data_IF_800525889308
#
_entry.id   IF_800525889308
#
_cell.length_a   1.000
_cell.length_b   1.000
_cell.length_c   1.000
_cell.angle_alpha   90.00
_cell.angle_beta   90.00
_cell.angle_gamma   90.00
#
_symmetry.space_group_name_H-M   'P 1'
#
loop_
_entity.id
_entity.type
_entity.pdbx_description
1 polymer ?
2 non-polymer ?
3 non-polymer ?
4 non-polymer ?
5 non-polymer ?
6 non-polymer ?
7 non-polymer ?
8 non-polymer ?
9 water ?
#
# COMPACT_ATOMS: atom_id res chain seq x y z
N UNK A 1 12.53 -3.20 3.12
CA UNK A 1 12.93 -3.23 1.72
C UNK A 1 11.93 -4.04 0.90
N UNK A 2 11.65 -5.24 1.40
CA UNK A 2 11.01 -6.29 0.63
C UNK A 2 12.14 -7.14 0.09
N UNK A 3 11.83 -8.09 -0.80
CA UNK A 3 12.96 -8.62 -1.56
C UNK A 3 13.22 -7.58 -2.64
N UNK A 4 14.33 -7.68 -3.34
CA UNK A 4 14.53 -6.73 -4.41
C UNK A 4 14.79 -7.52 -5.65
N UNK A 5 14.72 -6.86 -6.80
CA UNK A 5 15.17 -7.56 -7.99
C UNK A 5 16.66 -7.88 -7.86
N UNK A 6 16.97 -9.17 -7.84
CA UNK A 6 18.32 -9.67 -7.56
C UNK A 6 19.18 -9.68 -8.82
N UNK A 7 18.62 -9.14 -9.89
CA UNK A 7 19.32 -8.94 -11.13
C UNK A 7 19.00 -7.52 -11.57
N UNK A 8 19.79 -6.97 -12.48
CA UNK A 8 19.65 -5.55 -12.82
C UNK A 8 19.17 -5.37 -14.25
N UNK A 9 18.99 -6.50 -14.93
CA UNK A 9 18.42 -6.53 -16.28
C UNK A 9 17.01 -7.13 -16.22
N UNK A 10 15.99 -6.26 -16.14
CA UNK A 10 14.63 -6.68 -15.84
C UNK A 10 13.76 -6.55 -17.08
N UNK A 11 13.05 -7.61 -17.44
CA UNK A 11 12.22 -7.57 -18.64
C UNK A 11 10.78 -7.15 -18.33
N UNK A 12 10.15 -6.48 -19.27
CA UNK A 12 8.72 -6.21 -19.14
C UNK A 12 8.00 -6.51 -20.44
N UNK A 13 6.71 -6.79 -20.32
CA UNK A 13 5.89 -7.01 -21.49
C UNK A 13 4.57 -6.28 -21.34
N UNK A 14 4.13 -5.59 -22.39
CA UNK A 14 2.81 -4.97 -22.34
C UNK A 14 1.80 -6.00 -22.85
N UNK A 15 0.99 -6.54 -21.94
CA UNK A 15 0.09 -7.66 -22.21
C UNK A 15 -1.04 -7.30 -23.17
N UNK A 16 -1.56 -6.09 -23.01
CA UNK A 16 -2.63 -5.56 -23.84
C UNK A 16 -2.66 -4.04 -23.73
N UNK A 17 -3.37 -3.41 -24.64
CA UNK A 17 -3.37 -1.96 -24.75
C UNK A 17 -4.74 -1.36 -24.46
N UNK A 18 -4.74 -0.23 -23.76
CA UNK A 18 -5.97 0.51 -23.57
C UNK A 18 -6.40 1.15 -24.87
N UNK A 19 -7.71 1.09 -25.15
CA UNK A 19 -8.25 1.71 -26.35
C UNK A 19 -8.36 3.23 -26.19
N UNK A 20 -8.05 3.76 -25.00
CA UNK A 20 -8.16 5.19 -24.73
C UNK A 20 -7.11 5.99 -25.49
N UNK A 21 -6.01 5.31 -25.84
CA UNK A 21 -4.83 5.96 -26.41
C UNK A 21 -4.31 5.19 -27.62
N UNK A 22 -3.53 5.85 -28.48
CA UNK A 22 -2.82 5.16 -29.53
C UNK A 22 -1.81 4.19 -28.93
N UNK A 23 -1.65 3.02 -29.56
CA UNK A 23 -0.70 2.01 -29.08
C UNK A 23 0.70 2.58 -28.89
N UNK A 24 1.17 3.37 -29.86
CA UNK A 24 2.52 3.91 -29.76
C UNK A 24 2.64 4.86 -28.57
N UNK A 25 1.56 5.55 -28.22
CA UNK A 25 1.58 6.46 -27.08
C UNK A 25 1.67 5.67 -25.78
N UNK A 26 1.03 4.49 -25.74
CA UNK A 26 1.14 3.60 -24.57
C UNK A 26 2.57 3.08 -24.43
N UNK A 27 3.12 2.57 -25.53
CA UNK A 27 4.52 2.13 -25.53
C UNK A 27 5.48 3.22 -25.03
N UNK A 28 5.28 4.46 -25.47
CA UNK A 28 6.18 5.56 -25.12
C UNK A 28 6.05 5.91 -23.63
N UNK A 29 4.82 5.98 -23.15
CA UNK A 29 4.58 6.36 -21.77
C UNK A 29 5.22 5.34 -20.82
N UNK A 30 5.04 4.06 -21.13
CA UNK A 30 5.61 3.01 -20.28
C UNK A 30 7.15 2.98 -20.36
N UNK A 31 7.68 3.11 -21.57
CA UNK A 31 9.13 3.07 -21.73
C UNK A 31 9.78 4.23 -21.00
N UNK A 32 9.17 5.41 -21.10
CA UNK A 32 9.70 6.57 -20.41
C UNK A 32 9.55 6.49 -18.89
N UNK A 33 8.50 5.82 -18.42
CA UNK A 33 8.33 5.64 -16.98
C UNK A 33 9.44 4.75 -16.40
N UNK A 34 9.79 3.69 -17.13
CA UNK A 34 10.91 2.84 -16.70
C UNK A 34 12.20 3.66 -16.72
N UNK A 35 12.34 4.49 -17.73
CA UNK A 35 13.53 5.33 -17.87
C UNK A 35 13.75 6.30 -16.70
N UNK A 36 12.67 6.78 -16.10
CA UNK A 36 12.77 7.64 -14.92
C UNK A 36 13.59 6.93 -13.84
N UNK A 37 13.36 5.64 -13.68
CA UNK A 37 13.98 4.90 -12.59
C UNK A 37 15.38 4.41 -12.96
N UNK A 38 15.59 4.07 -14.23
CA UNK A 38 16.93 3.69 -14.68
C UNK A 38 17.90 4.89 -14.71
N UNK A 39 17.36 6.10 -14.71
CA UNK A 39 18.20 7.30 -14.71
C UNK A 39 18.87 7.59 -13.37
N UNK A 40 18.39 6.95 -12.30
CA UNK A 40 18.94 7.17 -10.96
C UNK A 40 19.38 5.90 -10.24
N UNK A 41 19.44 4.79 -10.99
CA UNK A 41 19.82 3.48 -10.44
C UNK A 41 20.66 2.76 -11.48
N UNK A 42 21.24 1.61 -11.10
CA UNK A 42 21.90 0.76 -12.11
C UNK A 42 20.94 -0.20 -12.82
N UNK A 43 19.63 -0.06 -12.59
CA UNK A 43 18.66 -0.94 -13.25
C UNK A 43 18.55 -0.70 -14.75
N UNK A 44 18.41 -1.80 -15.48
CA UNK A 44 18.20 -1.77 -16.93
C UNK A 44 16.92 -2.53 -17.28
N UNK A 45 16.07 -1.94 -18.11
CA UNK A 45 14.81 -2.57 -18.46
C UNK A 45 14.76 -2.90 -19.95
N UNK A 46 14.15 -4.03 -20.29
CA UNK A 46 14.08 -4.46 -21.68
C UNK A 46 12.69 -4.98 -22.01
N UNK A 47 12.06 -4.38 -23.02
CA UNK A 47 10.72 -4.76 -23.43
C UNK A 47 10.82 -6.00 -24.29
N UNK A 48 10.00 -7.01 -23.99
CA UNK A 48 9.91 -8.20 -24.83
C UNK A 48 8.47 -8.38 -25.34
N UNK A 49 8.33 -9.09 -26.46
CA UNK A 49 7.02 -9.21 -27.10
C UNK A 49 6.49 -10.64 -27.07
N UNK A 50 7.31 -11.56 -26.60
CA UNK A 50 6.96 -12.97 -26.54
C UNK A 50 7.39 -13.60 -25.23
N UNK A 51 6.62 -14.57 -24.76
CA UNK A 51 6.89 -15.26 -23.51
C UNK A 51 6.52 -14.45 -22.29
N UNK A 52 6.85 -14.97 -21.11
CA UNK A 52 6.56 -14.25 -19.89
C UNK A 52 7.73 -13.35 -19.53
N UNK A 53 7.43 -12.14 -19.09
CA UNK A 53 8.47 -11.20 -18.70
C UNK A 53 8.45 -11.11 -17.18
N UNK A 54 9.48 -10.48 -16.60
CA UNK A 54 9.49 -10.21 -15.15
C UNK A 54 8.32 -9.34 -14.73
N UNK A 55 8.07 -8.26 -15.47
CA UNK A 55 7.01 -7.33 -15.14
C UNK A 55 5.99 -7.35 -16.27
N UNK A 56 4.79 -7.82 -15.97
CA UNK A 56 3.71 -7.81 -16.96
C UNK A 56 2.86 -6.57 -16.71
N UNK A 57 2.60 -5.80 -17.77
CA UNK A 57 1.76 -4.61 -17.69
C UNK A 57 0.40 -4.96 -18.31
N UNK A 58 -0.67 -4.74 -17.56
CA UNK A 58 -2.00 -5.16 -17.96
C UNK A 58 -2.98 -4.00 -17.81
N UNK A 59 -3.90 -3.85 -18.77
CA UNK A 59 -5.08 -2.99 -18.63
C UNK A 59 -6.33 -3.85 -18.46
N UNK A 60 -7.07 -3.60 -17.41
CA UNK A 60 -8.25 -4.43 -17.10
C UNK A 60 -9.29 -3.69 -16.29
N UNK A 61 -10.57 -4.08 -16.43
CA UNK A 61 -11.57 -3.52 -15.55
C UNK A 61 -12.12 -4.60 -14.62
N UNK A 62 -12.61 -4.16 -13.47
CA UNK A 62 -13.18 -5.07 -12.48
C UNK A 62 -12.26 -6.22 -12.11
N UNK A 63 -12.84 -7.40 -11.95
CA UNK A 63 -12.07 -8.56 -11.54
C UNK A 63 -11.19 -9.02 -12.70
N UNK A 64 -9.91 -9.29 -12.42
CA UNK A 64 -9.00 -9.61 -13.51
C UNK A 64 -7.96 -10.65 -13.11
N UNK A 65 -8.34 -11.54 -12.21
CA UNK A 65 -7.55 -12.73 -11.97
C UNK A 65 -6.58 -12.72 -10.80
N UNK A 66 -6.68 -11.73 -9.92
CA UNK A 66 -5.73 -11.62 -8.80
C UNK A 66 -6.23 -11.22 -7.40
N UNK A 67 -7.51 -11.48 -7.10
CA UNK A 67 -8.09 -11.16 -5.77
C UNK A 67 -8.26 -9.67 -5.49
N UNK A 68 -7.75 -8.80 -6.36
CA UNK A 68 -7.87 -7.36 -6.19
C UNK A 68 -8.61 -6.69 -7.35
N UNK A 69 -9.92 -6.87 -7.40
CA UNK A 69 -10.70 -6.31 -8.49
C UNK A 69 -10.68 -4.78 -8.47
N UNK A 70 -10.68 -4.18 -9.65
CA UNK A 70 -10.80 -2.73 -9.75
C UNK A 70 -12.26 -2.30 -9.54
N UNK A 71 -12.48 -0.99 -9.39
CA UNK A 71 -13.71 -0.47 -8.79
C UNK A 71 -14.51 0.47 -9.69
N UNK A 72 -14.27 0.41 -10.98
CA UNK A 72 -14.96 1.30 -11.91
C UNK A 72 -14.28 2.66 -11.96
N UNK A 73 -14.91 3.62 -12.64
CA UNK A 73 -14.29 4.93 -12.80
C UNK A 73 -14.12 5.63 -11.45
N UNK A 74 -12.96 6.20 -11.23
CA UNK A 74 -12.63 6.84 -9.96
C UNK A 74 -12.04 5.88 -8.94
N UNK A 75 -11.81 6.35 -7.72
CA UNK A 75 -11.24 5.46 -6.72
C UNK A 75 -9.85 5.01 -7.11
N UNK A 76 -9.60 3.70 -7.00
CA UNK A 76 -8.29 3.11 -7.34
C UNK A 76 -8.01 3.25 -8.85
N UNK A 77 -6.78 3.65 -9.17
CA UNK A 77 -6.36 3.90 -10.54
C UNK A 77 -5.59 2.72 -11.13
N UNK A 78 -4.83 2.03 -10.25
CA UNK A 78 -3.84 1.05 -10.68
C UNK A 78 -3.25 0.37 -9.46
N UNK A 79 -2.58 -0.76 -9.65
CA UNK A 79 -1.84 -1.36 -8.55
C UNK A 79 -0.69 -2.16 -9.11
N UNK A 80 0.32 -2.39 -8.28
CA UNK A 80 1.44 -3.19 -8.72
C UNK A 80 1.98 -3.99 -7.55
N UNK A 81 2.38 -5.21 -7.81
CA UNK A 81 2.92 -6.10 -6.79
C UNK A 81 4.43 -5.92 -6.70
N UNK A 82 4.97 -6.00 -5.49
CA UNK A 82 6.39 -5.89 -5.27
C UNK A 82 7.18 -7.04 -5.87
N UNK A 83 8.51 -6.90 -5.90
CA UNK A 83 9.42 -7.89 -6.50
C UNK A 83 9.13 -9.28 -5.97
N UNK A 84 9.10 -10.25 -6.88
CA UNK A 84 8.77 -11.61 -6.49
C UNK A 84 8.46 -12.45 -7.70
N UNK A 85 8.25 -13.75 -7.50
CA UNK A 85 7.94 -14.63 -8.62
C UNK A 85 6.48 -14.44 -9.05
N UNK A 86 6.17 -14.93 -10.25
CA UNK A 86 4.82 -14.93 -10.78
C UNK A 86 4.24 -13.53 -10.92
N UNK A 87 3.18 -13.27 -10.18
CA UNK A 87 2.53 -11.97 -10.21
C UNK A 87 3.40 -10.85 -9.64
N UNK A 88 4.44 -11.21 -8.89
CA UNK A 88 5.36 -10.20 -8.34
C UNK A 88 5.90 -9.32 -9.44
N UNK A 89 5.97 -8.02 -9.20
CA UNK A 89 6.45 -7.09 -10.21
C UNK A 89 5.35 -6.56 -11.13
N UNK A 90 4.27 -7.30 -11.31
CA UNK A 90 3.31 -6.95 -12.35
C UNK A 90 2.58 -5.63 -12.02
N UNK A 91 2.26 -4.85 -13.06
CA UNK A 91 1.56 -3.58 -12.87
C UNK A 91 0.25 -3.60 -13.65
N UNK A 92 -0.85 -3.38 -12.95
CA UNK A 92 -2.20 -3.45 -13.52
C UNK A 92 -2.87 -2.07 -13.46
N UNK A 93 -3.45 -1.66 -14.58
CA UNK A 93 -4.09 -0.35 -14.72
C UNK A 93 -5.60 -0.51 -14.97
N UNK A 94 -6.39 0.27 -14.23
CA UNK A 94 -7.85 0.16 -14.31
C UNK A 94 -8.37 0.74 -15.62
N UNK A 95 -8.92 -0.10 -16.47
CA UNK A 95 -9.42 0.33 -17.78
C UNK A 95 -10.66 1.21 -17.68
N UNK A 96 -11.30 1.20 -16.51
CA UNK A 96 -12.43 2.10 -16.31
C UNK A 96 -11.99 3.56 -16.13
N UNK A 97 -10.68 3.79 -15.99
CA UNK A 97 -10.16 5.14 -16.05
C UNK A 97 -9.97 5.52 -17.51
N UNK A 98 -9.86 6.82 -17.77
CA UNK A 98 -9.56 7.30 -19.11
C UNK A 98 -8.11 7.74 -19.14
N UNK A 99 -7.27 6.93 -19.78
CA UNK A 99 -5.83 7.13 -19.82
C UNK A 99 -5.46 8.12 -20.89
N UNK A 100 -4.61 9.08 -20.55
CA UNK A 100 -4.24 10.13 -21.52
C UNK A 100 -2.76 10.47 -21.48
N UNK A 101 -2.34 11.25 -22.47
CA UNK A 101 -0.96 11.73 -22.57
C UNK A 101 -0.82 13.12 -21.93
N UNK A 102 -1.92 13.67 -21.46
CA UNK A 102 -1.96 15.06 -21.01
C UNK A 102 -2.64 15.20 -19.64
N UNK A 103 -3.20 16.39 -19.37
CA UNK A 103 -3.78 16.67 -18.05
C UNK A 103 -5.19 16.14 -17.90
N UNK A 104 -5.85 15.87 -19.02
CA UNK A 104 -7.19 15.31 -18.98
C UNK A 104 -7.16 13.87 -18.50
N UNK A 105 -8.29 13.38 -18.01
CA UNK A 105 -8.40 12.00 -17.56
C UNK A 105 -7.34 11.67 -16.53
N UNK A 106 -6.73 10.51 -16.68
CA UNK A 106 -5.65 10.13 -15.77
C UNK A 106 -4.38 9.97 -16.60
N UNK A 107 -3.32 10.66 -16.23
CA UNK A 107 -2.08 10.59 -17.02
C UNK A 107 -1.37 9.24 -16.87
N UNK A 108 -1.22 8.51 -17.99
CA UNK A 108 -0.61 7.19 -17.94
C UNK A 108 0.85 7.25 -17.49
N UNK A 109 1.64 8.16 -18.06
CA UNK A 109 3.06 8.24 -17.71
C UNK A 109 3.27 8.40 -16.19
N UNK A 110 2.59 9.39 -15.59
CA UNK A 110 2.85 9.67 -14.18
C UNK A 110 2.40 8.49 -13.31
N UNK A 111 1.26 7.91 -13.67
CA UNK A 111 0.75 6.77 -12.94
C UNK A 111 1.69 5.58 -13.07
N UNK A 112 2.22 5.38 -14.27
CA UNK A 112 3.19 4.32 -14.49
C UNK A 112 4.48 4.51 -13.68
N UNK A 113 4.95 5.75 -13.56
CA UNK A 113 6.13 6.00 -12.73
C UNK A 113 5.86 5.55 -11.29
N UNK A 114 4.71 5.94 -10.76
CA UNK A 114 4.32 5.53 -9.42
C UNK A 114 4.21 4.01 -9.29
N UNK A 115 3.50 3.37 -10.22
CA UNK A 115 3.32 1.91 -10.11
C UNK A 115 4.63 1.13 -10.26
N UNK A 116 5.47 1.57 -11.18
CA UNK A 116 6.79 0.93 -11.33
C UNK A 116 7.60 1.06 -10.05
N UNK A 117 7.48 2.18 -9.34
CA UNK A 117 8.10 2.32 -8.04
C UNK A 117 7.72 1.15 -7.14
N UNK A 118 6.44 0.82 -7.11
CA UNK A 118 5.97 -0.32 -6.31
C UNK A 118 6.52 -1.64 -6.89
N UNK A 119 6.50 -1.78 -8.22
CA UNK A 119 7.04 -2.99 -8.87
C UNK A 119 8.50 -3.24 -8.47
N UNK A 120 9.24 -2.17 -8.17
CA UNK A 120 10.66 -2.28 -7.79
C UNK A 120 10.85 -2.41 -6.27
N UNK A 121 9.78 -2.25 -5.50
CA UNK A 121 9.86 -2.47 -4.07
C UNK A 121 9.61 -1.28 -3.16
N UNK A 122 9.28 -0.13 -3.74
CA UNK A 122 9.04 1.06 -2.93
C UNK A 122 7.62 1.01 -2.34
N UNK A 123 7.47 1.56 -1.14
CA UNK A 123 6.16 1.79 -0.57
C UNK A 123 5.79 3.23 -0.82
N UNK A 124 5.15 3.87 0.16
CA UNK A 124 4.73 5.26 0.00
C UNK A 124 5.59 6.23 0.77
N UNK A 125 5.73 7.43 0.20
CA UNK A 125 6.44 8.53 0.86
C UNK A 125 5.45 9.44 1.59
N UNK A 126 5.94 10.20 2.55
CA UNK A 126 5.09 11.22 3.19
C UNK A 126 5.37 12.62 2.65
N UNK A 127 6.33 12.72 1.74
CA UNK A 127 6.67 13.98 1.06
C UNK A 127 5.65 14.24 -0.05
N UNK A 128 4.87 15.32 0.08
CA UNK A 128 3.78 15.59 -0.87
C UNK A 128 4.27 15.84 -2.29
N UNK A 129 5.55 16.16 -2.45
CA UNK A 129 6.14 16.38 -3.77
C UNK A 129 6.76 15.12 -4.37
N UNK A 130 6.83 14.06 -3.57
CA UNK A 130 7.40 12.79 -4.03
C UNK A 130 6.41 12.10 -4.96
N UNK A 131 6.94 11.45 -6.01
CA UNK A 131 6.03 10.73 -6.92
C UNK A 131 5.40 9.52 -6.21
N UNK A 132 6.05 9.04 -5.15
CA UNK A 132 5.55 7.91 -4.37
C UNK A 132 4.60 8.33 -3.23
N UNK A 133 4.21 9.60 -3.20
CA UNK A 133 3.12 10.01 -2.32
C UNK A 133 1.84 9.29 -2.78
N UNK A 134 0.99 8.86 -1.83
CA UNK A 134 -0.13 8.00 -2.23
C UNK A 134 -1.30 8.70 -2.91
N UNK A 135 -1.18 9.99 -3.21
CA UNK A 135 -2.28 10.74 -3.84
C UNK A 135 -1.86 11.16 -5.25
N UNK A 136 -2.75 10.95 -6.24
CA UNK A 136 -2.46 11.29 -7.62
C UNK A 136 -2.10 12.77 -7.75
N UNK A 137 -1.19 13.07 -8.67
CA UNK A 137 -0.94 14.45 -9.06
C UNK A 137 -0.74 14.54 -10.56
N UNK A 138 -1.02 15.71 -11.13
CA UNK A 138 -0.57 15.97 -12.49
C UNK A 138 0.36 17.17 -12.46
N UNK A 139 1.55 16.99 -13.03
CA UNK A 139 2.48 18.08 -13.21
C UNK A 139 2.89 18.10 -14.67
N UNK A 140 3.35 19.25 -15.14
CA UNK A 140 3.87 19.34 -16.50
C UNK A 140 4.94 18.25 -16.63
N UNK A 141 4.76 17.33 -17.57
CA UNK A 141 5.67 16.21 -17.67
C UNK A 141 7.10 16.63 -18.05
N UNK A 142 7.25 17.49 -19.05
CA UNK A 142 8.60 17.88 -19.47
C UNK A 142 9.45 18.61 -18.43
N UNK A 143 8.84 18.93 -17.28
CA UNK A 143 9.60 19.39 -16.12
C UNK A 143 9.34 18.51 -14.87
N UNK A 144 8.72 17.35 -15.05
CA UNK A 144 8.58 16.40 -13.93
C UNK A 144 9.94 15.87 -13.52
N UNK A 145 10.17 15.79 -12.21
CA UNK A 145 11.37 15.14 -11.70
C UNK A 145 11.07 14.35 -10.43
N UNK A 146 11.84 13.30 -10.20
CA UNK A 146 11.75 12.55 -8.95
C UNK A 146 12.17 13.48 -7.82
N UNK A 147 11.47 13.41 -6.69
CA UNK A 147 11.89 14.18 -5.51
C UNK A 147 13.10 13.55 -4.83
N UNK A 148 13.72 14.29 -3.92
CA UNK A 148 14.88 13.82 -3.18
C UNK A 148 14.56 12.50 -2.49
N UNK A 149 13.38 12.44 -1.87
CA UNK A 149 12.90 11.26 -1.16
C UNK A 149 12.76 10.03 -2.08
N UNK A 150 12.23 10.22 -3.29
CA UNK A 150 12.10 9.11 -4.24
C UNK A 150 13.47 8.52 -4.62
N UNK A 151 14.43 9.41 -4.87
CA UNK A 151 15.74 9.03 -5.38
C UNK A 151 16.52 8.21 -4.37
N UNK A 152 16.52 8.66 -3.12
CA UNK A 152 17.26 7.95 -2.09
C UNK A 152 16.50 6.72 -1.58
N UNK A 153 15.18 6.70 -1.75
CA UNK A 153 14.38 5.51 -1.46
C UNK A 153 14.77 4.41 -2.45
N UNK A 154 14.74 4.72 -3.74
CA UNK A 154 15.11 3.70 -4.73
C UNK A 154 16.59 3.30 -4.67
N UNK A 155 17.47 4.25 -4.32
CA UNK A 155 18.88 3.93 -4.21
C UNK A 155 19.21 3.13 -2.96
N UNK A 156 18.32 3.17 -1.97
CA UNK A 156 18.53 2.37 -0.75
C UNK A 156 18.30 0.90 -1.06
N UNK A 157 17.60 0.64 -2.16
CA UNK A 157 17.35 -0.72 -2.60
C UNK A 157 18.34 -1.17 -3.68
N UNK A 158 18.74 -0.26 -4.58
CA UNK A 158 19.50 -0.69 -5.76
C UNK A 158 20.85 -0.01 -5.96
N UNK A 159 21.30 0.73 -4.96
CA UNK A 159 22.62 1.35 -5.03
C UNK A 159 23.74 0.35 -5.30
N UNK B 1 13.34 7.94 2.42
CA UNK B 1 12.18 7.05 2.51
C UNK B 1 12.27 6.13 3.73
N UNK B 2 11.15 5.52 4.07
CA UNK B 2 11.08 4.64 5.23
C UNK B 2 11.28 5.31 6.58
N UNK B 3 10.37 6.23 6.93
CA UNK B 3 10.49 6.86 8.25
C UNK B 3 9.99 5.92 9.33
N UNK B 4 10.53 6.04 10.53
CA UNK B 4 10.09 5.22 11.65
C UNK B 4 9.81 6.10 12.84
N UNK B 5 9.03 5.59 13.78
CA UNK B 5 8.84 6.30 15.05
C UNK B 5 10.15 6.31 15.83
N UNK B 6 10.51 7.46 16.37
CA UNK B 6 11.72 7.54 17.18
C UNK B 6 11.40 7.70 18.67
N UNK B 7 10.15 7.39 19.01
CA UNK B 7 9.69 7.34 20.39
C UNK B 7 9.26 5.90 20.65
N UNK B 8 9.70 5.34 21.77
CA UNK B 8 9.35 3.95 22.10
C UNK B 8 8.06 3.83 22.88
N UNK B 9 7.48 4.98 23.23
CA UNK B 9 6.21 5.01 23.92
C UNK B 9 5.24 5.79 23.04
N UNK B 10 4.31 5.07 22.45
CA UNK B 10 3.42 5.64 21.44
C UNK B 10 1.98 5.60 21.95
N UNK B 11 1.29 6.72 21.86
CA UNK B 11 -0.09 6.77 22.34
C UNK B 11 -1.08 6.63 21.20
N UNK B 12 -2.24 6.07 21.50
CA UNK B 12 -3.32 6.01 20.52
C UNK B 12 -4.63 6.45 21.14
N UNK B 13 -5.54 6.92 20.30
CA UNK B 13 -6.88 7.32 20.75
C UNK B 13 -7.89 6.80 19.76
N UNK B 14 -8.92 6.13 20.26
CA UNK B 14 -10.02 5.70 19.42
C UNK B 14 -11.03 6.84 19.39
N UNK B 15 -11.09 7.56 18.27
CA UNK B 15 -11.90 8.78 18.21
C UNK B 15 -13.40 8.52 18.14
N UNK B 16 -13.79 7.46 17.46
CA UNK B 16 -15.19 7.07 17.41
C UNK B 16 -15.28 5.56 17.23
N UNK B 17 -16.47 5.01 17.42
CA UNK B 17 -16.66 3.57 17.44
C UNK B 17 -17.60 3.12 16.35
N UNK B 18 -17.35 1.93 15.78
CA UNK B 18 -18.32 1.31 14.88
C UNK B 18 -19.50 0.75 15.69
N UNK B 19 -20.72 0.99 15.21
CA UNK B 19 -21.91 0.36 15.80
C UNK B 19 -22.03 -1.12 15.46
N UNK B 20 -21.17 -1.63 14.58
CA UNK B 20 -21.23 -3.04 14.20
C UNK B 20 -20.93 -3.98 15.37
N UNK B 21 -20.16 -3.48 16.34
CA UNK B 21 -19.64 -4.28 17.44
C UNK B 21 -19.87 -3.50 18.71
N UNK B 22 -19.88 -4.14 19.88
CA UNK B 22 -19.98 -3.29 21.08
C UNK B 22 -18.64 -2.69 21.47
N UNK B 23 -18.69 -1.56 22.17
CA UNK B 23 -17.50 -0.75 22.46
C UNK B 23 -16.33 -1.52 23.07
N UNK B 24 -16.63 -2.39 24.03
CA UNK B 24 -15.57 -3.14 24.71
C UNK B 24 -14.82 -4.08 23.79
N UNK B 25 -15.54 -4.64 22.81
CA UNK B 25 -14.94 -5.55 21.82
C UNK B 25 -14.06 -4.80 20.84
N UNK B 26 -14.48 -3.59 20.44
CA UNK B 26 -13.64 -2.73 19.61
C UNK B 26 -12.36 -2.38 20.36
N UNK B 27 -12.50 -1.96 21.62
CA UNK B 27 -11.32 -1.64 22.43
C UNK B 27 -10.35 -2.81 22.51
N UNK B 28 -10.92 -4.00 22.68
CA UNK B 28 -10.11 -5.20 22.85
C UNK B 28 -9.40 -5.56 21.55
N UNK B 29 -10.10 -5.51 20.43
CA UNK B 29 -9.51 -5.92 19.15
C UNK B 29 -8.30 -5.02 18.87
N UNK B 30 -8.48 -3.71 19.09
CA UNK B 30 -7.43 -2.73 18.86
C UNK B 30 -6.26 -2.95 19.82
N UNK B 31 -6.55 -3.21 21.09
CA UNK B 31 -5.48 -3.44 22.05
C UNK B 31 -4.67 -4.68 21.70
N UNK B 32 -5.36 -5.76 21.32
CA UNK B 32 -4.69 -7.00 20.93
C UNK B 32 -3.84 -6.81 19.67
N UNK B 33 -4.34 -6.02 18.73
CA UNK B 33 -3.58 -5.70 17.50
C UNK B 33 -2.26 -4.96 17.81
N UNK B 34 -2.32 -3.96 18.70
CA UNK B 34 -1.08 -3.29 19.10
C UNK B 34 -0.13 -4.24 19.82
N UNK B 35 -0.68 -5.14 20.63
CA UNK B 35 0.14 -6.09 21.37
C UNK B 35 0.94 -7.04 20.47
N UNK B 36 0.35 -7.41 19.32
CA UNK B 36 1.04 -8.25 18.34
C UNK B 36 2.40 -7.63 18.00
N UNK B 37 2.41 -6.31 17.84
CA UNK B 37 3.64 -5.62 17.42
C UNK B 37 4.55 -5.28 18.59
N UNK B 38 3.98 -4.96 19.74
CA UNK B 38 4.82 -4.67 20.90
C UNK B 38 5.54 -5.93 21.41
N UNK B 39 4.98 -7.10 21.14
CA UNK B 39 5.61 -8.35 21.52
C UNK B 39 6.95 -8.60 20.82
N UNK B 40 7.16 -7.97 19.66
CA UNK B 40 8.42 -8.20 18.91
C UNK B 40 9.27 -6.96 18.68
N UNK B 41 8.95 -5.85 19.36
CA UNK B 41 9.71 -4.61 19.24
C UNK B 41 9.91 -4.02 20.63
N UNK B 42 10.73 -2.97 20.75
CA UNK B 42 10.77 -2.29 22.05
C UNK B 42 9.65 -1.26 22.21
N UNK B 43 8.69 -1.25 21.29
CA UNK B 43 7.60 -0.28 21.34
C UNK B 43 6.56 -0.60 22.40
N UNK B 44 6.03 0.43 23.05
CA UNK B 44 4.90 0.28 23.97
C UNK B 44 3.77 1.19 23.57
N UNK B 45 2.55 0.66 23.58
CA UNK B 45 1.41 1.45 23.14
C UNK B 45 0.47 1.69 24.31
N UNK B 46 0.01 2.93 24.44
CA UNK B 46 -0.94 3.27 25.50
C UNK B 46 -2.18 3.98 24.95
N UNK B 47 -3.35 3.61 25.44
CA UNK B 47 -4.59 4.28 25.02
C UNK B 47 -4.79 5.52 25.89
N UNK B 48 -5.13 6.63 25.26
CA UNK B 48 -5.48 7.85 25.98
C UNK B 48 -6.86 8.31 25.52
N UNK B 49 -7.56 9.08 26.34
CA UNK B 49 -8.90 9.54 25.96
C UNK B 49 -8.95 11.05 25.88
N UNK B 50 -7.83 11.70 26.21
CA UNK B 50 -7.72 13.14 26.16
C UNK B 50 -6.33 13.55 25.75
N UNK B 51 -6.22 14.74 25.18
CA UNK B 51 -4.92 15.22 24.74
C UNK B 51 -4.61 14.81 23.30
N UNK B 52 -3.32 14.75 23.00
CA UNK B 52 -2.87 14.56 21.63
C UNK B 52 -2.18 13.22 21.45
N UNK B 53 -2.80 12.34 20.68
CA UNK B 53 -2.30 10.98 20.49
C UNK B 53 -1.46 10.89 19.25
N UNK B 54 -0.47 10.00 19.26
CA UNK B 54 0.34 9.76 18.07
C UNK B 54 -0.49 9.10 16.97
N UNK B 55 -1.31 8.12 17.35
CA UNK B 55 -2.11 7.39 16.38
C UNK B 55 -3.58 7.57 16.69
N UNK B 56 -4.31 8.18 15.76
CA UNK B 56 -5.75 8.36 15.89
C UNK B 56 -6.44 7.23 15.12
N UNK B 57 -7.39 6.55 15.78
CA UNK B 57 -8.16 5.47 15.17
C UNK B 57 -9.56 5.97 14.84
N UNK B 58 -9.99 5.82 13.58
CA UNK B 58 -11.22 6.42 13.10
C UNK B 58 -12.05 5.41 12.32
N UNK B 59 -13.36 5.40 12.55
CA UNK B 59 -14.29 4.71 11.67
C UNK B 59 -15.09 5.72 10.84
N UNK B 60 -15.00 5.63 9.52
CA UNK B 60 -15.75 6.56 8.66
C UNK B 60 -16.22 5.91 7.38
N UNK B 61 -17.30 6.41 6.79
CA UNK B 61 -17.68 5.95 5.44
C UNK B 61 -17.47 7.08 4.42
N UNK B 62 -17.22 6.72 3.15
CA UNK B 62 -17.07 7.72 2.10
C UNK B 62 -15.99 8.76 2.34
N UNK B 63 -16.23 10.00 1.92
CA UNK B 63 -15.25 11.07 2.12
C UNK B 63 -15.20 11.51 3.59
N UNK B 64 -13.99 11.62 4.13
CA UNK B 64 -13.83 11.92 5.57
C UNK B 64 -12.67 12.87 5.89
N UNK B 65 -12.33 13.76 4.96
CA UNK B 65 -11.37 14.81 5.27
C UNK B 65 -9.97 14.64 4.69
N UNK B 66 -9.60 13.40 4.35
CA UNK B 66 -8.35 13.20 3.64
C UNK B 66 -8.66 13.02 2.15
N UNK B 67 -7.63 12.81 1.34
CA UNK B 67 -7.84 12.75 -0.11
C UNK B 67 -8.26 11.37 -0.57
N UNK B 68 -8.59 10.51 0.39
CA UNK B 68 -8.86 9.12 0.06
C UNK B 68 -10.21 8.63 0.57
N UNK B 69 -11.29 9.05 -0.10
CA UNK B 69 -12.64 8.64 0.29
C UNK B 69 -12.77 7.12 0.21
N UNK B 70 -13.53 6.52 1.13
CA UNK B 70 -13.77 5.09 1.11
C UNK B 70 -14.81 4.81 0.05
N UNK B 71 -15.02 3.54 -0.26
CA UNK B 71 -15.65 3.14 -1.51
C UNK B 71 -16.91 2.30 -1.33
N UNK B 72 -17.49 2.35 -0.13
CA UNK B 72 -18.64 1.53 0.17
C UNK B 72 -18.30 0.10 0.55
N UNK B 73 -19.32 -0.74 0.69
CA UNK B 73 -19.11 -2.12 1.09
C UNK B 73 -18.26 -2.88 0.08
N UNK B 74 -17.23 -3.57 0.58
CA UNK B 74 -16.33 -4.34 -0.26
C UNK B 74 -15.15 -3.50 -0.65
N UNK B 75 -14.28 -4.03 -1.49
CA UNK B 75 -13.12 -3.27 -1.93
C UNK B 75 -12.19 -2.92 -0.79
N UNK B 76 -11.83 -1.64 -0.69
CA UNK B 76 -10.90 -1.17 0.34
C UNK B 76 -11.55 -1.31 1.71
N UNK B 77 -10.79 -1.83 2.69
CA UNK B 77 -11.27 -2.12 4.05
C UNK B 77 -10.88 -1.01 5.02
N UNK B 78 -9.67 -0.47 4.82
CA UNK B 78 -9.07 0.49 5.76
C UNK B 78 -7.83 1.08 5.13
N UNK B 79 -7.31 2.18 5.69
CA UNK B 79 -6.01 2.66 5.26
C UNK B 79 -5.32 3.31 6.46
N UNK B 80 -4.00 3.39 6.40
CA UNK B 80 -3.23 3.92 7.49
C UNK B 80 -2.03 4.66 6.93
N UNK B 81 -1.69 5.76 7.59
CA UNK B 81 -0.58 6.59 7.16
C UNK B 81 0.69 6.22 7.92
N UNK B 82 1.84 6.31 7.26
CA UNK B 82 3.10 5.98 7.90
C UNK B 82 3.53 6.96 8.99
N UNK B 83 4.62 6.61 9.70
CA UNK B 83 5.13 7.39 10.82
C UNK B 83 5.40 8.85 10.43
N UNK B 84 4.97 9.77 11.28
CA UNK B 84 5.15 11.19 11.02
C UNK B 84 4.29 12.03 11.94
N UNK B 85 4.42 13.35 11.83
CA UNK B 85 3.60 14.24 12.62
C UNK B 85 2.18 14.28 12.04
N UNK B 86 1.24 14.79 12.83
CA UNK B 86 -0.11 15.02 12.36
C UNK B 86 -0.82 13.75 11.98
N UNK B 87 -1.31 13.71 10.74
CA UNK B 87 -2.01 12.53 10.26
C UNK B 87 -1.13 11.28 10.23
N UNK B 88 0.19 11.46 10.31
CA UNK B 88 1.10 10.32 10.36
C UNK B 88 0.72 9.31 11.43
N UNK B 89 0.70 8.03 11.06
CA UNK B 89 0.36 6.99 12.01
C UNK B 89 -1.12 6.67 12.07
N UNK B 90 -1.98 7.58 11.63
CA UNK B 90 -3.41 7.39 11.85
C UNK B 90 -3.98 6.26 11.01
N UNK B 91 -4.97 5.56 11.57
CA UNK B 91 -5.57 4.42 10.92
C UNK B 91 -7.08 4.62 10.79
N UNK B 92 -7.58 4.55 9.55
CA UNK B 92 -9.00 4.80 9.28
C UNK B 92 -9.64 3.52 8.76
N UNK B 93 -10.77 3.14 9.35
CA UNK B 93 -11.48 1.92 8.94
C UNK B 93 -12.82 2.25 8.26
N UNK B 94 -13.09 1.59 7.13
CA UNK B 94 -14.28 1.91 6.33
C UNK B 94 -15.54 1.42 7.03
N UNK B 95 -16.42 2.35 7.41
CA UNK B 95 -17.62 1.97 8.15
C UNK B 95 -18.61 1.20 7.28
N UNK B 96 -18.48 1.31 5.96
CA UNK B 96 -19.37 0.50 5.10
C UNK B 96 -19.07 -1.00 5.14
N UNK B 97 -17.98 -1.37 5.80
CA UNK B 97 -17.71 -2.79 6.04
C UNK B 97 -18.49 -3.21 7.28
N UNK B 98 -18.69 -4.52 7.43
CA UNK B 98 -19.29 -5.03 8.65
C UNK B 98 -18.22 -5.64 9.55
N UNK B 99 -17.84 -4.90 10.58
CA UNK B 99 -16.75 -5.34 11.46
C UNK B 99 -17.18 -6.38 12.48
N UNK B 100 -16.35 -7.40 12.66
CA UNK B 100 -16.68 -8.49 13.58
C UNK B 100 -15.51 -8.97 14.41
N UNK B 101 -15.85 -9.64 15.51
CA UNK B 101 -14.92 -10.31 16.39
C UNK B 101 -14.46 -11.66 15.81
N UNK B 102 -15.20 -12.14 14.81
CA UNK B 102 -15.00 -13.48 14.27
C UNK B 102 -14.81 -13.46 12.75
N UNK B 103 -15.20 -14.56 12.10
CA UNK B 103 -14.99 -14.74 10.65
C UNK B 103 -16.16 -14.31 9.78
N UNK B 104 -17.25 -13.89 10.41
CA UNK B 104 -18.31 -13.24 9.66
C UNK B 104 -17.83 -11.83 9.37
N UNK B 105 -18.35 -11.21 8.31
CA UNK B 105 -17.90 -9.88 7.95
C UNK B 105 -16.39 -9.76 7.81
N UNK B 106 -15.87 -8.59 8.14
CA UNK B 106 -14.44 -8.34 8.12
C UNK B 106 -13.91 -8.29 9.55
N UNK B 107 -12.94 -9.16 9.88
CA UNK B 107 -12.38 -9.25 11.23
C UNK B 107 -11.60 -7.99 11.62
N UNK B 108 -12.08 -7.27 12.62
CA UNK B 108 -11.39 -6.05 13.05
C UNK B 108 -9.96 -6.29 13.52
N UNK B 109 -9.75 -7.31 14.36
CA UNK B 109 -8.42 -7.58 14.93
C UNK B 109 -7.37 -7.77 13.84
N UNK B 110 -7.64 -8.67 12.90
CA UNK B 110 -6.66 -8.92 11.83
C UNK B 110 -6.41 -7.68 10.96
N UNK B 111 -7.49 -7.00 10.59
CA UNK B 111 -7.37 -5.79 9.79
C UNK B 111 -6.55 -4.75 10.53
N UNK B 112 -6.82 -4.58 11.83
CA UNK B 112 -6.04 -3.66 12.65
C UNK B 112 -4.55 -4.04 12.74
N UNK B 113 -4.23 -5.34 12.85
CA UNK B 113 -2.83 -5.76 12.86
C UNK B 113 -2.13 -5.30 11.57
N UNK B 114 -2.79 -5.49 10.44
CA UNK B 114 -2.24 -5.10 9.13
C UNK B 114 -2.08 -3.58 9.05
N UNK B 115 -3.10 -2.83 9.43
CA UNK B 115 -3.05 -1.36 9.34
C UNK B 115 -2.01 -0.77 10.30
N UNK B 116 -1.94 -1.29 11.52
CA UNK B 116 -0.90 -0.82 12.46
C UNK B 116 0.49 -1.10 11.88
N UNK B 117 0.64 -2.20 11.14
CA UNK B 117 1.87 -2.44 10.40
C UNK B 117 2.26 -1.24 9.55
N UNK B 118 1.31 -0.75 8.77
CA UNK B 118 1.50 0.46 7.96
C UNK B 118 1.79 1.68 8.84
N UNK B 119 1.06 1.82 9.95
CA UNK B 119 1.27 2.95 10.89
C UNK B 119 2.69 2.98 11.44
N UNK B 120 3.32 1.82 11.54
CA UNK B 120 4.66 1.70 12.09
C UNK B 120 5.74 1.78 11.03
N UNK B 121 5.33 1.81 9.76
CA UNK B 121 6.28 2.01 8.67
C UNK B 121 6.53 0.82 7.75
N UNK B 122 5.79 -0.26 7.92
CA UNK B 122 5.96 -1.44 7.06
C UNK B 122 5.16 -1.28 5.78
N UNK B 123 5.72 -1.80 4.69
CA UNK B 123 4.99 -1.88 3.44
C UNK B 123 4.42 -3.28 3.27
N UNK B 124 4.22 -3.71 2.04
CA UNK B 124 3.62 -5.03 1.81
C UNK B 124 4.65 -6.15 1.65
N UNK B 125 4.24 -7.36 2.03
CA UNK B 125 5.07 -8.56 1.89
C UNK B 125 4.66 -9.38 0.67
N UNK B 126 5.62 -10.12 0.11
CA UNK B 126 5.32 -11.02 -0.99
C UNK B 126 4.98 -12.43 -0.47
N UNK B 127 5.05 -12.61 0.84
CA UNK B 127 4.75 -13.89 1.47
C UNK B 127 3.28 -13.99 1.86
N UNK B 128 2.54 -14.94 1.27
CA UNK B 128 1.12 -15.12 1.61
C UNK B 128 0.88 -15.57 3.06
N UNK B 129 1.93 -15.94 3.79
CA UNK B 129 1.75 -16.29 5.20
C UNK B 129 1.98 -15.07 6.11
N UNK B 130 2.43 -13.96 5.53
CA UNK B 130 2.69 -12.74 6.29
C UNK B 130 1.43 -11.91 6.48
N UNK B 131 1.27 -11.32 7.65
CA UNK B 131 0.11 -10.47 7.91
C UNK B 131 0.18 -9.23 7.02
N UNK B 132 1.37 -8.89 6.54
CA UNK B 132 1.53 -7.72 5.66
C UNK B 132 1.36 -8.04 4.17
N UNK B 133 0.96 -9.27 3.86
CA UNK B 133 0.55 -9.62 2.50
C UNK B 133 -0.67 -8.75 2.17
N UNK B 134 -0.77 -8.27 0.93
CA UNK B 134 -1.83 -7.30 0.62
C UNK B 134 -3.24 -7.88 0.51
N UNK B 135 -3.38 -9.21 0.59
CA UNK B 135 -4.69 -9.84 0.48
C UNK B 135 -5.26 -10.27 1.84
N UNK B 136 -6.46 -9.80 2.15
CA UNK B 136 -7.17 -10.19 3.37
C UNK B 136 -7.57 -11.66 3.30
N UNK B 137 -7.30 -12.39 4.37
CA UNK B 137 -7.86 -13.73 4.53
C UNK B 137 -8.00 -14.02 6.02
N UNK B 138 -9.13 -14.59 6.41
CA UNK B 138 -9.37 -14.85 7.83
C UNK B 138 -8.51 -16.00 8.33
N UNK B 139 -7.85 -15.77 9.46
CA UNK B 139 -7.20 -16.85 10.21
C UNK B 139 -7.74 -16.79 11.62
N UNK B 140 -7.90 -17.94 12.27
CA UNK B 140 -8.38 -17.94 13.65
C UNK B 140 -7.46 -17.16 14.54
N UNK B 141 -8.04 -16.34 15.41
CA UNK B 141 -7.29 -15.40 16.22
C UNK B 141 -6.37 -16.09 17.22
N UNK B 142 -6.83 -17.23 17.74
CA UNK B 142 -6.09 -18.00 18.73
C UNK B 142 -4.92 -18.79 18.15
N UNK B 143 -4.84 -18.82 16.82
CA UNK B 143 -3.71 -19.48 16.14
C UNK B 143 -2.84 -18.47 15.39
N UNK B 144 -3.28 -17.22 15.34
CA UNK B 144 -2.56 -16.18 14.60
C UNK B 144 -1.14 -15.99 15.09
N UNK B 145 -0.20 -15.94 14.15
CA UNK B 145 1.19 -15.63 14.43
C UNK B 145 1.73 -14.70 13.37
N UNK B 146 2.65 -13.84 13.76
CA UNK B 146 3.41 -13.08 12.79
C UNK B 146 4.32 -14.10 12.09
N UNK B 147 4.51 -13.93 10.78
CA UNK B 147 5.43 -14.80 10.04
C UNK B 147 6.85 -14.32 10.26
N UNK B 148 7.83 -15.16 9.95
CA UNK B 148 9.23 -14.75 10.02
C UNK B 148 9.49 -13.45 9.26
N UNK B 149 8.88 -13.32 8.09
CA UNK B 149 9.07 -12.11 7.28
C UNK B 149 8.53 -10.86 7.95
N UNK B 150 7.36 -10.96 8.60
CA UNK B 150 6.80 -9.83 9.36
C UNK B 150 7.75 -9.42 10.50
N UNK B 151 8.33 -10.42 11.16
CA UNK B 151 9.23 -10.16 12.28
C UNK B 151 10.53 -9.50 11.83
N UNK B 152 11.12 -9.99 10.74
CA UNK B 152 12.36 -9.40 10.25
C UNK B 152 12.14 -7.98 9.75
N UNK B 153 10.99 -7.75 9.12
CA UNK B 153 10.62 -6.42 8.66
C UNK B 153 10.54 -5.46 9.83
N UNK B 154 9.78 -5.82 10.87
CA UNK B 154 9.57 -4.88 11.96
C UNK B 154 10.86 -4.70 12.78
N UNK B 155 11.63 -5.78 12.92
CA UNK B 155 12.88 -5.69 13.69
C UNK B 155 13.98 -4.94 12.95
N UNK B 156 13.91 -4.93 11.62
CA UNK B 156 14.86 -4.11 10.86
C UNK B 156 14.58 -2.62 11.02
N UNK B 157 13.35 -2.28 11.38
CA UNK B 157 12.98 -0.88 11.63
C UNK B 157 13.22 -0.45 13.08
N UNK B 158 12.94 -1.33 14.04
CA UNK B 158 12.90 -0.96 15.46
C UNK B 158 13.86 -1.74 16.36
N UNK B 159 14.60 -2.66 15.76
CA UNK B 159 15.59 -3.43 16.49
C UNK B 159 17.02 -2.93 16.24
#
# INVERSE_FOLDING_TARGET
MGPVWRKHYITYRINNYTPDMNREDVDYAIRKAFQVWSNVTPLKFSKINTGMADILVVFARGAHGDDHAFDGKGGILAHAFGPGSGIGGDAHFDEDEFWTTHSGGTNLFLTAVHEIGHSLGLGHSSDPKAVMFPTYKYVDINTFRLSADDIRGIQSLYG
MGPVWRKHYITYRINNYTPDMNREDVDYAIRKAFQVWSNVTPLKFSKINTGMADILVVFARGAHGDDHAFDGKGGILAHAFGPGSGIGGDAHFDEDEFWTTHSGGTNLFLTAVHEIGHSLGLGHSSDPKAVMFPTYKYVDINTFRLSADDIRGIQSLYG
#
